data_IF_759664081087
#
_entry.id   IF_759664081087
#
_cell.length_a   1.000
_cell.length_b   1.000
_cell.length_c   1.000
_cell.angle_alpha   90.00
_cell.angle_beta   90.00
_cell.angle_gamma   90.00
#
_symmetry.space_group_name_H-M   'P 1'
#
loop_
_entity.id
_entity.type
_entity.pdbx_description
1 polymer ?
#
# COMPACT_ATOMS: atom_id res chain seq x y z
N UNK A 1 67.90 -40.69 -34.29
CA UNK A 1 66.61 -40.85 -35.52
C UNK A 1 65.36 -41.32 -34.49
N UNK A 2 64.64 -40.49 -34.20
CA UNK A 2 63.31 -40.97 -33.42
C UNK A 2 62.38 -40.00 -33.78
N UNK A 3 61.44 -40.47 -34.75
CA UNK A 3 59.96 -39.87 -34.86
C UNK A 3 58.95 -39.90 -34.08
N UNK A 4 58.23 -38.81 -33.93
CA UNK A 4 57.00 -38.95 -32.53
C UNK A 4 56.00 -38.30 -34.07
N UNK A 5 55.03 -39.11 -33.65
CA UNK A 5 53.64 -39.27 -34.06
C UNK A 5 52.77 -37.78 -34.19
N UNK A 6 52.26 -37.62 -35.19
CA UNK A 6 50.79 -36.27 -35.20
C UNK A 6 49.64 -37.22 -34.91
N UNK A 7 48.97 -37.20 -33.43
CA UNK A 7 47.79 -37.25 -33.79
C UNK A 7 46.67 -36.06 -34.00
N UNK A 8 46.10 -36.85 -34.98
CA UNK A 8 44.98 -35.59 -35.48
C UNK A 8 43.76 -35.83 -34.82
N UNK A 9 42.74 -34.64 -34.48
CA UNK A 9 41.73 -34.92 -33.67
C UNK A 9 41.14 -34.34 -34.53
N UNK A 10 39.75 -35.37 -34.61
CA UNK A 10 38.67 -35.20 -35.27
C UNK A 10 37.61 -34.13 -34.42
N UNK A 11 37.10 -33.03 -34.87
CA UNK A 11 36.00 -31.47 -34.73
C UNK A 11 35.03 -32.49 -35.09
N UNK A 12 34.13 -33.04 -33.99
CA UNK A 12 32.77 -33.29 -34.09
C UNK A 12 31.85 -31.91 -33.95
N UNK A 13 31.34 -31.91 -35.04
CA UNK A 13 30.27 -30.42 -35.02
C UNK A 13 28.67 -30.99 -35.24
N UNK A 14 28.39 -30.74 -34.18
CA UNK A 14 27.21 -31.03 -32.89
C UNK A 14 26.07 -30.37 -33.83
N UNK A 15 25.38 -29.87 -34.66
CA UNK A 15 24.56 -29.09 -35.08
C UNK A 15 23.29 -29.75 -33.90
N UNK A 16 23.14 -28.57 -32.58
CA UNK A 16 22.06 -28.80 -31.92
C UNK A 16 20.52 -28.06 -32.45
N UNK A 17 19.65 -28.83 -32.39
CA UNK A 17 18.51 -28.28 -33.10
C UNK A 17 18.06 -27.40 -31.94
N UNK A 18 17.99 -26.22 -32.24
CA UNK A 18 16.89 -25.09 -31.05
C UNK A 18 15.73 -25.63 -31.36
N UNK A 19 15.11 -26.01 -30.61
CA UNK A 19 13.41 -26.30 -30.77
C UNK A 19 13.04 -24.62 -29.90
N UNK A 20 12.96 -23.98 -30.96
CA UNK A 20 12.11 -22.14 -30.54
C UNK A 20 10.99 -22.86 -29.97
N UNK A 21 11.08 -22.40 -28.73
CA UNK A 21 9.27 -22.64 -27.80
C UNK A 21 8.34 -21.54 -28.76
N UNK A 22 7.10 -22.54 -28.75
CA UNK A 22 6.08 -22.23 -30.05
C UNK A 22 5.70 -21.21 -28.86
N UNK A 23 5.16 -19.79 -29.36
CA UNK A 23 4.33 -18.99 -28.80
C UNK A 23 3.29 -19.57 -28.10
N UNK A 24 2.48 -19.36 -26.94
CA UNK A 24 1.00 -20.07 -26.88
C UNK A 24 0.23 -18.91 -27.83
N UNK A 25 -0.05 -17.80 -28.16
CA UNK A 25 -0.18 -17.07 -28.79
C UNK A 25 -0.27 -16.98 -30.40
N UNK A 26 -1.18 -17.21 -31.45
CA UNK A 26 -0.81 -16.92 -32.97
C UNK A 26 -0.48 -15.76 -33.25
N UNK A 27 0.50 -15.49 -34.34
CA UNK A 27 0.85 -13.92 -34.71
C UNK A 27 0.12 -12.73 -34.75
N UNK A 28 -0.95 -13.41 -35.26
CA UNK A 28 -2.31 -12.14 -35.41
C UNK A 28 -3.59 -12.68 -34.84
N UNK A 29 -3.32 -13.21 -33.64
CA UNK A 29 -4.54 -13.73 -32.54
C UNK A 29 -4.69 -12.52 -31.80
N UNK A 30 -6.04 -12.08 -31.90
CA UNK A 30 -6.44 -10.93 -30.91
C UNK A 30 -7.03 -11.45 -29.77
N UNK A 31 -6.67 -10.83 -28.30
CA UNK A 31 -6.87 -11.05 -26.74
C UNK A 31 -7.61 -10.39 -25.96
N UNK A 32 -7.94 -9.07 -26.53
CA UNK A 32 -8.38 -7.64 -25.88
C UNK A 32 -10.20 -7.79 -25.98
N UNK A 33 -10.55 -7.63 -27.07
CA UNK A 33 -11.61 -7.82 -27.98
C UNK A 33 -12.26 -8.12 -29.12
N UNK A 34 -12.57 -9.30 -29.14
CA UNK A 34 -13.32 -10.14 -30.69
C UNK A 34 -13.57 -11.42 -30.41
N UNK A 35 -13.53 -12.28 -29.34
CA UNK A 35 -14.08 -13.32 -29.31
C UNK A 35 -15.15 -13.58 -27.53
N UNK A 36 -16.80 -14.40 -27.91
CA UNK A 36 -17.65 -14.03 -26.58
C UNK A 36 -16.91 -14.61 -25.43
N UNK A 37 -15.32 -14.71 -25.37
CA UNK A 37 -15.11 -15.81 -24.00
C UNK A 37 -13.87 -14.75 -23.70
N UNK A 38 -13.36 -13.54 -24.73
CA UNK A 38 -12.50 -12.57 -23.85
C UNK A 38 -12.06 -12.47 -22.43
N UNK A 39 -10.80 -12.48 -21.82
CA UNK A 39 -10.60 -12.39 -20.62
C UNK A 39 -10.43 -10.10 -20.85
N UNK A 40 -11.60 -10.65 -19.84
CA UNK A 40 -11.90 -9.00 -19.48
C UNK A 40 -10.86 -8.21 -18.19
N UNK A 41 -9.85 -7.62 -18.47
CA UNK A 41 -9.31 -7.02 -17.79
C UNK A 41 -10.00 -5.67 -17.72
N UNK A 42 -9.34 -5.73 -15.86
CA UNK A 42 -10.27 -4.56 -15.29
C UNK A 42 -9.85 -3.13 -15.41
N UNK A 43 -10.59 -2.52 -15.11
CA UNK A 43 -10.15 -0.82 -15.05
C UNK A 43 -8.19 -0.74 -14.92
N UNK A 44 -8.47 -0.88 -13.97
CA UNK A 44 -7.27 -0.91 -13.33
C UNK A 44 -5.85 -2.18 -13.58
N UNK A 45 -6.27 -3.23 -13.89
CA UNK A 45 -5.10 -3.97 -15.27
C UNK A 45 -4.76 -3.49 -15.97
N UNK A 46 -5.76 -2.53 -17.05
CA UNK A 46 -5.95 -2.12 -18.32
C UNK A 46 -4.60 -0.80 -18.03
N UNK A 47 -5.02 -0.21 -16.75
CA UNK A 47 -4.58 0.77 -16.69
C UNK A 47 -2.60 0.50 -16.41
N UNK A 48 -2.50 -0.41 -15.46
CA UNK A 48 -1.43 -0.71 -15.08
C UNK A 48 -0.23 -1.79 -15.74
N UNK A 49 -0.94 -1.74 -17.12
CA UNK A 49 -0.21 -2.80 -18.14
C UNK A 49 0.15 -1.84 -18.93
N UNK A 50 -0.32 -0.59 -19.28
CA UNK A 50 -0.11 0.40 -20.01
C UNK A 50 1.26 1.01 -19.63
N UNK A 51 0.75 1.65 -17.94
CA UNK A 51 2.02 1.88 -17.34
C UNK A 51 3.07 1.04 -17.48
N UNK A 52 2.94 -0.40 -16.96
CA UNK A 52 4.28 -1.07 -17.02
C UNK A 52 4.90 -1.36 -18.75
N UNK A 53 3.83 -1.30 -19.61
CA UNK A 53 4.78 -1.05 -20.70
C UNK A 53 5.83 0.09 -21.66
N UNK A 54 4.87 1.18 -21.06
CA UNK A 54 5.24 2.92 -21.27
C UNK A 54 6.10 2.99 -20.57
N UNK A 55 6.54 2.51 -18.92
CA UNK A 55 7.99 2.79 -18.09
C UNK A 55 8.79 2.11 -18.54
N UNK A 56 8.79 1.31 -19.59
CA UNK A 56 10.26 1.15 -19.62
C UNK A 56 11.01 0.13 -19.65
N UNK A 57 9.67 -1.16 -19.24
CA UNK A 57 9.87 -2.60 -19.12
C UNK A 57 10.72 -3.11 -20.52
N UNK A 58 11.95 -3.72 -19.88
CA UNK A 58 12.43 -4.27 -20.99
C UNK A 58 11.73 -5.83 -20.82
N UNK A 59 12.17 -6.30 -22.52
CA UNK A 59 11.86 -7.44 -23.14
C UNK A 59 12.42 -8.82 -21.88
N UNK A 60 13.68 -8.86 -21.22
CA UNK A 60 13.72 -9.52 -20.35
C UNK A 60 13.15 -9.46 -18.66
N UNK A 61 13.10 -8.21 -18.43
CA UNK A 61 11.57 -7.93 -17.19
C UNK A 61 10.51 -8.14 -17.63
N UNK A 62 9.92 -7.97 -19.00
CA UNK A 62 8.85 -8.90 -18.79
C UNK A 62 8.68 -10.75 -18.92
N UNK A 63 9.75 -11.14 -19.27
CA UNK A 63 9.85 -12.66 -19.34
C UNK A 63 9.90 -13.03 -17.87
N UNK A 64 10.92 -12.23 -16.80
CA UNK A 64 10.74 -12.19 -15.66
C UNK A 64 9.42 -12.42 -14.59
N UNK A 65 8.85 -11.42 -15.46
CA UNK A 65 7.13 -11.08 -14.86
C UNK A 65 6.33 -12.61 -15.52
N UNK A 66 6.70 -13.08 -16.11
CA UNK A 66 5.56 -14.79 -16.83
C UNK A 66 5.49 -14.29 -17.97
N UNK A 67 5.64 -13.17 -18.90
CA UNK A 67 5.40 -13.05 -20.16
C UNK A 67 5.89 -13.86 -21.17
N UNK A 68 5.16 -14.29 -22.20
CA UNK A 68 6.15 -15.37 -23.00
C UNK A 68 6.81 -14.54 -23.97
N UNK A 69 8.35 -15.38 -23.97
CA UNK A 69 9.29 -14.50 -24.29
C UNK A 69 8.83 -13.69 -26.45
N UNK A 70 7.73 -14.44 -26.60
CA UNK A 70 7.73 -13.91 -28.24
C UNK A 70 7.25 -12.19 -27.70
N UNK A 71 5.78 -12.60 -27.04
CA UNK A 71 4.70 -11.48 -26.80
C UNK A 71 5.73 -10.15 -26.15
N UNK A 72 6.84 -10.72 -25.07
CA UNK A 72 7.58 -9.81 -24.36
C UNK A 72 8.54 -9.12 -25.58
N UNK A 73 9.50 -9.83 -26.63
CA UNK A 73 10.19 -9.68 -27.25
C UNK A 73 9.54 -8.07 -28.55
N UNK A 74 8.30 -8.62 -28.88
CA UNK A 74 7.46 -7.68 -29.97
C UNK A 74 6.86 -6.54 -29.18
N UNK A 75 6.55 -6.76 -27.81
CA UNK A 75 5.99 -5.47 -26.90
C UNK A 75 6.97 -4.40 -26.75
N UNK A 76 8.25 -4.75 -25.97
CA UNK A 76 9.50 -4.04 -26.34
C UNK A 76 9.73 -3.02 -27.56
N UNK A 77 9.81 -4.21 -28.62
CA UNK A 77 10.56 -3.82 -29.74
C UNK A 77 9.41 -2.72 -30.67
N UNK A 78 8.04 -2.74 -30.21
CA UNK A 78 7.07 -1.56 -30.78
C UNK A 78 7.42 -0.19 -30.03
N UNK A 79 7.46 -0.47 -28.48
CA UNK A 79 7.67 0.45 -27.93
C UNK A 79 9.18 1.23 -28.34
N UNK A 80 10.33 0.51 -28.63
CA UNK A 80 11.32 1.47 -28.39
C UNK A 80 12.07 1.44 -29.87
N UNK A 81 10.91 1.33 -30.48
CA UNK A 81 11.05 1.91 -32.41
C UNK A 81 12.23 1.23 -33.00
N UNK A 82 12.66 1.51 -34.49
CA UNK A 82 13.49 1.31 -34.96
C UNK A 82 15.18 0.97 -34.06
N UNK A 83 15.68 1.80 -33.42
CA UNK A 83 16.82 2.02 -32.66
C UNK A 83 16.93 0.65 -31.38
N UNK A 84 15.63 0.35 -31.18
CA UNK A 84 15.62 -0.88 -29.94
C UNK A 84 15.73 -0.24 -28.67
N UNK A 85 16.12 1.01 -28.34
CA UNK A 85 16.34 1.69 -27.18
C UNK A 85 15.39 2.30 -26.90
N UNK A 86 14.65 2.26 -25.32
CA UNK A 86 13.55 2.93 -24.72
C UNK A 86 14.70 4.01 -24.15
N UNK A 87 13.48 5.70 -24.68
CA UNK A 87 13.53 6.58 -24.21
C UNK A 87 14.33 7.60 -25.03
N UNK A 88 14.05 7.31 -26.56
CA UNK A 88 14.76 8.14 -27.87
C UNK A 88 13.61 8.36 -28.67
N UNK A 89 13.75 9.16 -29.73
CA UNK A 89 13.20 9.61 -30.26
C UNK A 89 11.64 9.03 -31.19
N UNK A 90 12.42 7.90 -31.74
CA UNK A 90 11.55 6.86 -32.34
C UNK A 90 10.76 5.78 -31.06
N UNK A 91 10.19 6.10 -29.95
CA UNK A 91 9.62 5.45 -29.27
C UNK A 91 8.33 5.77 -29.64
N UNK A 92 7.90 4.45 -29.57
CA UNK A 92 5.51 4.67 -30.11
C UNK A 92 5.08 3.99 -28.69
N UNK A 93 5.32 4.72 -27.64
CA UNK A 93 4.44 4.50 -26.71
C UNK A 93 2.64 4.13 -26.98
N UNK A 94 2.91 2.99 -26.27
CA UNK A 94 0.86 2.67 -26.34
C UNK A 94 0.11 3.48 -25.58
N UNK A 95 -0.64 4.39 -26.58
CA UNK A 95 -1.83 4.57 -26.28
C UNK A 95 -2.66 4.74 -25.64
N UNK A 96 -3.11 2.91 -26.04
CA UNK A 96 -4.36 2.02 -25.70
C UNK A 96 -4.25 0.50 -25.66
N UNK A 97 -4.91 -0.42 -24.79
CA UNK A 97 -5.37 -1.80 -24.85
C UNK A 97 -5.03 -2.41 -25.93
N UNK A 98 -5.95 -1.60 -26.92
CA UNK A 98 -6.16 -2.14 -28.48
C UNK A 98 -4.77 -2.31 -28.89
N UNK A 99 -4.23 -0.81 -28.94
CA UNK A 99 -3.08 -1.18 -29.85
C UNK A 99 -1.64 -2.22 -29.27
N UNK A 100 -2.16 -2.63 -27.55
CA UNK A 100 -1.36 -3.51 -27.35
C UNK A 100 -2.02 -4.83 -28.15
N UNK A 101 -3.24 -4.99 -28.17
CA UNK A 101 -3.53 -6.44 -28.75
C UNK A 101 -3.36 -6.43 -30.13
N UNK A 102 -2.89 -5.46 -30.89
CA UNK A 102 -2.63 -5.56 -32.26
C UNK A 102 -1.15 -5.66 -32.20
N UNK A 103 -0.15 -6.04 -31.27
CA UNK A 103 1.34 -6.38 -31.47
C UNK A 103 1.57 -8.02 -31.60
N UNK A 104 2.01 -8.51 -32.57
CA UNK A 104 2.30 -9.70 -32.84
C UNK A 104 2.64 -10.66 -31.86
N UNK A 105 2.26 -11.48 -31.64
CA UNK A 105 1.89 -12.51 -30.76
C UNK A 105 1.65 -12.68 -29.19
N UNK A 106 0.64 -11.37 -29.28
CA UNK A 106 0.13 -10.86 -27.92
C UNK A 106 -1.46 -11.13 -28.16
N UNK A 107 -1.92 -12.25 -27.90
CA UNK A 107 -3.48 -13.02 -27.63
C UNK A 107 -3.78 -13.06 -26.30
N UNK A 108 -4.75 -13.39 -25.84
CA UNK A 108 -5.15 -13.85 -24.37
C UNK A 108 -4.69 -14.51 -23.78
N UNK A 109 -3.69 -15.13 -24.24
CA UNK A 109 -2.54 -15.40 -22.96
C UNK A 109 -1.71 -14.86 -22.45
N UNK A 110 -0.80 -13.77 -23.74
CA UNK A 110 0.06 -12.97 -22.96
C UNK A 110 -0.84 -11.92 -22.23
N UNK A 111 -1.95 -11.38 -22.74
CA UNK A 111 -2.97 -11.05 -21.75
C UNK A 111 -3.07 -11.37 -20.50
N UNK A 112 -3.12 -12.33 -20.17
CA UNK A 112 -3.40 -13.23 -19.21
C UNK A 112 -1.80 -13.32 -18.24
N UNK A 113 -1.19 -13.03 -18.75
CA UNK A 113 0.23 -12.62 -18.12
C UNK A 113 0.67 -11.94 -17.91
N UNK A 114 0.25 -10.58 -18.86
CA UNK A 114 0.43 -9.23 -18.27
C UNK A 114 -0.74 -8.52 -16.94
N UNK A 115 -1.61 -9.00 -17.08
CA UNK A 115 -2.38 -9.09 -15.84
C UNK A 115 -1.90 -9.35 -15.12
N UNK A 116 -1.10 -10.81 -15.06
CA UNK A 116 -1.25 -11.40 -13.72
C UNK A 116 0.75 -10.76 -13.29
N UNK A 117 1.32 -10.04 -13.78
CA UNK A 117 2.46 -9.08 -14.12
C UNK A 117 2.16 -7.37 -13.13
N UNK A 118 1.08 -7.34 -13.47
CA UNK A 118 0.82 -6.27 -12.24
C UNK A 118 -0.22 -6.27 -11.62
N UNK A 119 -0.44 -7.56 -11.18
CA UNK A 119 -1.48 -7.95 -10.21
C UNK A 119 -1.45 -7.10 -9.10
N UNK A 120 0.04 -7.40 -8.50
CA UNK A 120 0.22 -6.44 -7.24
C UNK A 120 0.30 -5.16 -7.19
N UNK A 121 0.30 -4.06 -8.26
CA UNK A 121 0.17 -3.06 -8.76
C UNK A 121 -1.89 -2.53 -8.51
N UNK A 122 -2.59 -3.85 -8.53
CA UNK A 122 -4.33 -3.77 -8.56
C UNK A 122 -3.89 -4.04 -7.69
N UNK A 123 -3.77 -4.12 -6.42
CA UNK A 123 -4.32 -4.73 -4.61
C UNK A 123 -4.42 -2.94 -4.44
N UNK A 124 -5.84 -2.62 -4.03
CA UNK A 124 -6.45 -1.65 -3.91
C UNK A 124 -6.04 -1.59 -2.47
N UNK A 125 -4.93 -0.32 -2.03
CA UNK A 125 -4.75 -0.13 -0.75
C UNK A 125 -5.73 -0.31 0.38
N UNK A 126 -5.97 -1.01 0.84
CA UNK A 126 -7.09 -1.41 1.97
C UNK A 126 -6.93 -0.20 3.02
N UNK A 127 -5.79 0.82 3.45
CA UNK A 127 -6.02 1.98 4.33
C UNK A 127 -5.84 3.02 3.11
N UNK A 128 -6.77 3.16 1.68
CA UNK A 128 -6.79 4.73 1.31
C UNK A 128 -7.70 5.64 2.29
N UNK A 129 -9.09 5.13 2.53
CA UNK A 129 -10.02 5.80 3.38
C UNK A 129 -9.39 6.11 5.03
N UNK A 130 -8.49 5.74 5.40
CA UNK A 130 -7.51 5.64 6.32
C UNK A 130 -6.78 7.08 6.44
N UNK A 131 -6.13 7.14 4.92
CA UNK A 131 -5.71 8.83 4.63
C UNK A 131 -6.61 10.23 4.00
N UNK A 132 -7.66 9.92 4.14
CA UNK A 132 -8.74 10.76 4.27
C UNK A 132 -8.64 11.29 5.68
N UNK A 133 -7.68 12.29 5.64
CA UNK A 133 -8.09 13.06 7.16
C UNK A 133 -9.70 13.93 7.69
N UNK A 134 -10.47 13.60 6.87
CA UNK A 134 -12.01 14.52 6.95
C UNK A 134 -12.36 13.07 7.58
N UNK A 135 -12.33 11.69 7.02
CA UNK A 135 -13.42 10.84 7.20
C UNK A 135 -13.20 10.34 8.53
N UNK A 136 -14.10 10.25 9.70
CA UNK A 136 -14.61 10.03 11.22
C UNK A 136 -14.34 8.71 11.71
N UNK A 137 -15.37 7.67 10.42
CA UNK A 137 -14.88 6.54 10.59
C UNK A 137 -14.84 5.58 8.97
N UNK A 138 -14.10 4.73 9.20
CA UNK A 138 -13.57 4.04 7.57
C UNK A 138 -14.02 2.74 7.76
N UNK A 139 -14.01 1.70 6.46
CA UNK A 139 -13.90 0.05 6.62
C UNK A 139 -13.27 -0.12 5.67
N UNK A 140 -12.82 -1.60 5.86
CA UNK A 140 -12.12 -2.06 5.06
C UNK A 140 -12.52 -3.38 4.08
N UNK A 141 -12.19 -3.53 2.71
CA UNK A 141 -12.82 -4.38 1.36
C UNK A 141 -12.73 -5.86 2.61
N UNK A 142 -13.79 -6.61 2.39
CA UNK A 142 -14.14 -7.70 2.84
C UNK A 142 -12.31 -8.81 2.50
N UNK A 143 -12.08 -9.27 3.49
CA UNK A 143 -11.25 -10.50 3.62
C UNK A 143 -9.65 -9.97 3.69
N UNK A 144 -9.57 -8.12 3.97
CA UNK A 144 -8.29 -7.97 4.22
C UNK A 144 -7.90 -8.32 5.54
N UNK A 145 -6.43 -8.62 4.99
CA UNK A 145 -5.51 -9.35 6.06
C UNK A 145 -5.30 -8.48 7.72
N UNK A 146 -5.32 -8.71 8.82
CA UNK A 146 -4.60 -8.02 9.20
C UNK A 146 -3.17 -7.55 9.53
N UNK A 147 -2.90 -6.84 9.59
CA UNK A 147 -0.64 -6.90 9.79
C UNK A 147 -0.53 -7.16 11.10
N UNK A 148 0.66 -8.22 10.51
CA UNK A 148 1.70 -8.31 11.54
C UNK A 148 2.85 -7.65 12.51
N UNK A 149 3.09 -6.55 11.95
CA UNK A 149 3.54 -5.62 12.68
C UNK A 149 3.05 -4.55 12.34
N UNK A 150 3.49 -3.13 13.31
CA UNK A 150 3.09 -1.85 13.38
C UNK A 150 3.86 -1.16 12.94
N UNK A 151 3.70 0.09 12.28
CA UNK A 151 4.40 0.91 11.59
C UNK A 151 4.21 2.22 12.66
N UNK A 152 5.68 2.52 13.17
CA UNK A 152 5.27 3.89 14.17
C UNK A 152 5.88 4.92 13.29
N UNK A 153 4.61 5.74 13.29
CA UNK A 153 4.89 7.37 12.48
C UNK A 153 5.24 8.32 12.80
N UNK A 154 5.90 9.30 11.80
CA UNK A 154 6.65 10.53 12.66
C UNK A 154 6.53 11.43 11.63
N UNK A 155 6.58 12.60 12.07
CA UNK A 155 6.61 13.63 10.90
C UNK A 155 6.46 15.06 11.29
N UNK A 156 7.02 16.11 11.06
CA UNK A 156 6.94 17.35 11.11
C UNK A 156 7.46 17.84 12.53
N UNK A 157 8.01 16.87 13.47
CA UNK A 157 8.77 16.97 15.26
C UNK A 157 7.69 16.42 15.87
N UNK A 158 6.92 15.45 15.33
CA UNK A 158 5.18 14.94 16.02
C UNK A 158 5.74 13.53 15.53
N UNK A 159 5.48 12.54 16.87
CA UNK A 159 5.72 11.26 16.94
C UNK A 159 4.18 10.27 17.38
N UNK A 160 4.01 8.86 16.81
CA UNK A 160 3.02 8.06 17.63
C UNK A 160 3.49 6.69 17.60
N UNK A 161 3.79 7.01 19.01
CA UNK A 161 4.35 5.89 19.60
C UNK A 161 3.93 4.98 20.10
N UNK A 162 4.10 3.55 20.86
CA UNK A 162 3.66 2.57 21.48
C UNK A 162 2.67 1.51 20.78
N UNK A 163 1.74 0.49 21.43
CA UNK A 163 0.71 0.24 20.68
C UNK A 163 -0.17 -0.23 22.27
N UNK A 164 -1.53 0.13 22.11
CA UNK A 164 -1.75 -0.17 23.64
C UNK A 164 -3.84 -0.55 23.15
N UNK A 165 -3.93 -1.81 23.22
CA UNK A 165 -5.56 -2.48 23.23
C UNK A 165 -6.46 -2.15 24.66
N UNK A 166 -7.81 -2.08 24.37
CA UNK A 166 -8.10 -1.89 25.13
C UNK A 166 -9.64 -2.80 24.85
N UNK A 167 -9.52 -3.78 24.64
CA UNK A 167 -10.70 -5.42 24.24
C UNK A 167 -11.93 -5.17 25.11
N UNK A 168 -12.86 -4.14 25.10
CA UNK A 168 -13.92 -4.26 25.47
C UNK A 168 -15.13 -5.33 25.66
N UNK A 169 -14.50 -6.56 26.69
CA UNK A 169 -15.37 -7.35 26.78
C UNK A 169 -14.21 -8.08 27.89
N UNK A 170 -15.44 -9.29 28.82
CA UNK A 170 -14.93 -10.55 29.73
C UNK A 170 -13.65 -10.80 29.40
N UNK A 171 -13.22 -10.86 29.83
CA UNK A 171 -12.04 -12.15 29.68
C UNK A 171 -11.35 -11.35 28.63
N UNK A 172 -11.30 -10.20 27.72
CA UNK A 172 -10.47 -9.20 26.80
C UNK A 172 -8.97 -9.11 27.64
N UNK A 173 -8.01 -8.94 26.51
CA UNK A 173 -6.53 -8.24 27.23
C UNK A 173 -6.68 -6.52 27.32
N UNK A 174 -6.81 -6.18 28.51
CA UNK A 174 -6.91 -4.75 28.71
C UNK A 174 -6.04 -4.21 30.57
N UNK A 175 -5.15 -3.28 30.05
CA UNK A 175 -4.66 -3.02 28.58
C UNK A 175 -3.79 -4.03 28.50
N UNK A 176 -3.16 -4.06 27.04
CA UNK A 176 -2.34 -4.79 26.15
C UNK A 176 -1.32 -3.75 25.67
N UNK A 177 0.10 -3.95 26.26
CA UNK A 177 0.80 -2.61 25.15
C UNK A 177 1.53 -3.65 23.80
N UNK A 178 1.08 -4.69 23.99
CA UNK A 178 1.57 -5.65 22.44
C UNK A 178 0.81 -5.73 21.26
N UNK A 179 1.81 -5.01 19.50
CA UNK A 179 0.60 -5.34 18.67
C UNK A 179 0.23 -6.86 18.06
N UNK A 180 1.05 -7.20 18.57
CA UNK A 180 0.24 -8.52 18.64
C UNK A 180 -0.71 -9.47 18.95
N UNK A 181 -1.12 -8.62 20.17
CA UNK A 181 -2.63 -9.23 21.18
C UNK A 181 -3.79 -8.53 20.99
N UNK A 182 -3.67 -7.66 19.98
CA UNK A 182 -4.72 -7.09 19.18
C UNK A 182 -5.49 -8.06 18.87
N UNK A 183 -7.05 -7.74 19.23
CA UNK A 183 -7.65 -8.72 17.58
C UNK A 183 -7.51 -7.89 16.10
N UNK A 184 -7.69 -9.08 15.09
CA UNK A 184 -7.44 -8.60 13.60
C UNK A 184 -8.04 -7.45 13.39
N UNK A 185 -9.18 -6.89 13.56
CA UNK A 185 -9.78 -5.96 13.44
C UNK A 185 -9.24 -4.75 14.49
N UNK A 186 -8.78 -5.46 15.63
CA UNK A 186 -8.01 -3.90 16.44
C UNK A 186 -6.78 -3.64 15.69
N UNK A 187 -6.17 -4.78 15.33
CA UNK A 187 -4.71 -4.15 14.52
C UNK A 187 -4.78 -3.64 13.34
N UNK A 188 -5.93 -3.35 12.16
CA UNK A 188 -6.03 -3.17 11.82
C UNK A 188 -6.51 -1.11 11.59
N UNK A 189 -7.75 -1.06 12.57
CA UNK A 189 -7.83 -0.16 13.20
C UNK A 189 -6.69 0.84 13.78
N UNK A 190 -5.46 0.25 14.53
CA UNK A 190 -5.00 0.83 15.24
C UNK A 190 -3.32 0.95 13.90
N UNK A 191 -3.29 0.59 12.67
CA UNK A 191 -2.50 0.51 11.93
C UNK A 191 -3.04 1.36 10.80
N UNK A 192 -4.58 2.08 11.07
CA UNK A 192 -4.97 2.78 10.18
C UNK A 192 -5.04 4.17 10.81
N UNK A 193 -5.01 4.26 12.23
CA UNK A 193 -4.75 5.38 13.10
C UNK A 193 -3.01 5.36 12.69
N UNK A 194 -2.12 4.97 12.58
CA UNK A 194 -0.57 5.51 12.45
C UNK A 194 -1.10 6.19 10.63
N UNK A 195 -1.79 5.29 9.52
CA UNK A 195 -1.11 5.84 8.68
C UNK A 195 -2.19 7.70 8.73
N UNK A 196 -3.46 7.95 9.28
CA UNK A 196 -3.87 8.85 9.56
C UNK A 196 -2.98 9.81 10.32
N UNK A 197 -2.44 9.38 10.98
CA UNK A 197 -1.32 10.67 12.03
C UNK A 197 -0.38 10.56 11.03
N UNK A 198 0.11 10.12 10.58
CA UNK A 198 1.23 10.51 9.40
C UNK A 198 0.90 11.39 7.89
N UNK A 199 -0.28 11.41 7.30
CA UNK A 199 -1.12 12.10 6.62
C UNK A 199 -1.46 13.26 7.24
N UNK A 200 -1.94 13.57 8.72
CA UNK A 200 -2.70 14.96 9.68
C UNK A 200 -1.23 15.41 9.73
N UNK A 201 0.38 14.73 9.78
CA UNK A 201 1.23 15.63 10.38
C UNK A 201 2.47 15.92 8.75
N UNK A 202 1.94 15.81 7.55
CA UNK A 202 2.36 16.39 6.30
C UNK A 202 2.26 17.39 6.79
N UNK A 203 0.93 17.88 6.94
CA UNK A 203 0.69 19.17 7.44
C UNK A 203 0.16 19.82 8.71
N UNK A 204 0.76 19.67 10.29
CA UNK A 204 0.15 19.76 10.80
C UNK A 204 -0.51 20.82 11.28
N UNK A 205 -1.65 20.66 12.40
CA UNK A 205 -3.08 21.60 12.22
C UNK A 205 -2.21 23.10 12.97
N UNK A 206 -2.21 24.55 12.48
CA UNK A 206 -1.38 25.12 13.14
C UNK A 206 -1.53 25.36 14.82
N UNK A 207 -2.91 24.66 15.13
CA UNK A 207 -2.90 25.35 16.78
C UNK A 207 -2.10 23.96 17.35
N UNK A 208 -1.57 23.26 16.52
CA UNK A 208 -1.21 22.11 17.40
C UNK A 208 0.60 22.47 17.25
N UNK A 209 0.73 22.80 16.38
CA UNK A 209 2.24 23.60 16.36
C UNK A 209 2.74 24.94 17.58
N UNK A 210 1.60 25.11 17.58
CA UNK A 210 1.30 26.25 18.53
C UNK A 210 1.77 25.36 20.25
N UNK A 211 0.86 24.25 19.97
CA UNK A 211 0.87 23.65 21.59
C UNK A 211 1.87 23.41 21.72
N UNK A 212 2.82 22.59 21.25
CA UNK A 212 4.31 22.06 21.02
C UNK A 212 5.43 23.11 20.69
N UNK A 213 4.72 23.94 20.48
CA UNK A 213 5.95 26.04 21.11
C UNK A 213 5.46 26.23 21.86
N UNK A 214 4.67 26.34 22.77
CA UNK A 214 4.11 27.29 23.73
C UNK A 214 3.54 26.56 25.19
N UNK A 215 4.10 25.20 25.20
CA UNK A 215 3.55 24.36 26.35
C UNK A 215 4.28 23.51 26.97
N UNK A 216 4.48 22.42 27.79
CA UNK A 216 5.20 21.63 27.65
C UNK A 216 5.02 20.52 27.74
N UNK A 217 4.04 20.17 26.42
CA UNK A 217 4.22 19.02 25.56
C UNK A 217 5.08 18.80 24.53
N UNK A 218 6.05 17.78 24.11
CA UNK A 218 7.15 17.54 23.65
C UNK A 218 6.51 17.36 22.02
N UNK A 219 5.28 17.06 21.86
CA UNK A 219 4.74 16.41 20.52
C UNK A 219 4.61 14.92 20.35
N UNK A 220 4.80 14.17 21.66
CA UNK A 220 4.37 12.74 21.88
C UNK A 220 3.04 12.23 21.39
N UNK A 221 2.71 11.37 20.94
CA UNK A 221 0.99 10.93 20.86
C UNK A 221 1.62 9.33 21.40
N UNK A 222 0.94 8.57 21.88
CA UNK A 222 0.64 7.03 21.75
C UNK A 222 -0.80 6.40 21.67
N UNK A 223 -0.40 5.71 20.65
CA UNK A 223 -1.45 4.73 20.15
C UNK A 223 -2.02 3.94 20.96
N UNK A 224 -3.69 4.27 20.63
CA UNK A 224 -4.36 3.39 21.55
C UNK A 224 -5.69 3.51 20.90
N UNK A 225 -6.22 1.88 21.18
CA UNK A 225 -7.39 1.42 20.63
C UNK A 225 -8.37 0.81 21.10
N UNK A 226 -9.75 1.52 21.59
CA UNK A 226 -10.56 1.00 22.46
C UNK A 226 -11.57 -0.06 21.35
N UNK A 227 -11.47 -1.32 21.64
CA UNK A 227 -11.92 -2.44 20.75
C UNK A 227 -12.99 -3.39 21.10
N UNK A 228 -14.17 -2.77 20.49
CA UNK A 228 -15.48 -3.25 20.81
C UNK A 228 -15.64 -4.40 19.41
N UNK A 229 -15.11 -4.68 18.59
CA UNK A 229 -14.99 -5.68 17.79
C UNK A 229 -15.65 -6.93 18.22
N UNK A 230 -15.50 -7.55 19.51
CA UNK A 230 -16.55 -9.37 20.27
C UNK A 230 -17.83 -8.46 20.10
N UNK A 231 -18.01 -9.66 19.64
CA UNK A 231 -20.32 -8.84 19.79
C UNK A 231 -20.25 -8.88 21.33
N UNK A 232 -19.98 -9.53 22.16
CA UNK A 232 -19.97 -9.64 23.94
C UNK A 232 -19.65 -8.42 24.42
N UNK A 233 -18.80 -7.32 23.72
CA UNK A 233 -18.32 -6.36 24.13
C UNK A 233 -19.41 -5.62 24.86
N UNK A 234 -18.85 -5.15 26.01
CA UNK A 234 -19.59 -3.83 26.72
C UNK A 234 -19.68 -2.48 25.94
N UNK A 235 -20.41 -2.44 25.54
CA UNK A 235 -20.69 -1.14 24.67
C UNK A 235 -20.92 -1.11 23.45
N UNK A 236 -20.49 0.28 22.50
CA UNK A 236 -19.74 0.25 21.08
C UNK A 236 -18.99 1.43 20.86
N UNK A 237 -18.14 1.38 20.11
CA UNK A 237 -17.50 2.65 19.81
C UNK A 237 -18.39 3.63 19.64
N UNK A 238 -17.50 4.58 19.28
CA UNK A 238 -18.66 6.09 19.31
C UNK A 238 -18.00 7.14 19.12
N UNK A 239 -16.71 6.80 18.49
CA UNK A 239 -16.19 7.78 17.88
C UNK A 239 -14.63 7.95 18.74
N UNK A 240 -14.18 8.71 17.87
CA UNK A 240 -12.40 8.52 18.15
C UNK A 240 -12.37 9.83 19.19
N UNK A 241 -11.27 9.89 19.83
CA UNK A 241 -10.65 10.60 21.39
C UNK A 241 -9.15 11.29 21.23
N UNK A 242 -8.96 12.51 21.52
CA UNK A 242 -7.25 12.78 21.80
C UNK A 242 -7.70 13.12 23.36
N UNK A 243 -6.60 12.47 24.48
CA UNK A 243 -6.36 13.06 25.54
C UNK A 243 -5.32 12.92 26.22
N UNK A 244 -4.84 14.60 26.42
CA UNK A 244 -3.21 14.19 27.17
C UNK A 244 -3.46 13.88 29.27
N UNK A 245 -3.92 12.11 28.85
CA UNK A 245 -2.84 11.70 30.00
C UNK A 245 -2.20 11.97 31.29
N UNK A 246 -1.00 12.69 30.84
CA UNK A 246 -0.05 13.86 31.77
C UNK A 246 0.33 14.52 30.64
N UNK A 247 1.04 15.64 31.33
CA UNK A 247 1.58 16.83 30.30
C UNK A 247 2.75 16.46 29.02
N UNK A 248 3.75 15.43 29.04
CA UNK A 248 4.29 14.79 27.83
C UNK A 248 3.46 13.97 27.18
N UNK A 249 2.47 13.06 27.17
CA UNK A 249 2.08 12.47 26.35
C UNK A 249 0.44 12.50 26.26
N UNK A 250 0.04 12.66 25.05
CA UNK A 250 -1.51 12.76 24.76
C UNK A 250 -1.83 11.58 23.81
N UNK A 251 -2.72 10.69 23.80
CA UNK A 251 -3.45 9.85 23.74
C UNK A 251 -3.99 9.96 22.29
N UNK A 252 -3.82 9.03 21.38
CA UNK A 252 -4.10 9.14 20.38
C UNK A 252 -5.14 8.09 20.43
N UNK A 253 -6.59 7.71 20.34
CA UNK A 253 -7.62 6.76 20.90
C UNK A 253 -8.41 7.02 19.49
N UNK A 254 -8.48 5.40 18.93
CA UNK A 254 -9.00 5.29 18.01
C UNK A 254 -9.89 4.06 18.46
N UNK A 255 -11.33 3.88 17.97
CA UNK A 255 -11.92 3.02 18.20
C UNK A 255 -12.33 1.57 17.14
N UNK A 256 -12.56 0.25 17.52
CA UNK A 256 -12.92 -0.46 16.85
C UNK A 256 -14.10 -1.02 16.82
N UNK A 257 -15.07 -0.86 15.85
CA UNK A 257 -16.33 -1.42 16.54
C UNK A 257 -16.71 -2.84 15.88
N UNK A 258 -18.19 -3.26 16.69
CA UNK A 258 -18.60 -4.81 16.43
C UNK A 258 -18.12 -5.60 14.55
N UNK A 259 -18.55 -4.34 13.93
CA UNK A 259 -18.43 -4.50 12.12
C UNK A 259 -16.75 -4.76 11.68
N UNK A 260 -16.10 -4.53 12.37
CA UNK A 260 -14.95 -4.18 12.13
C UNK A 260 -14.54 -2.41 11.64
N UNK A 261 -15.36 -1.67 11.21
CA UNK A 261 -15.20 -0.90 11.18
C UNK A 261 -14.13 0.38 12.34
N UNK A 262 -13.78 1.43 11.72
CA UNK A 262 -12.82 1.83 12.61
C UNK A 262 -13.30 3.55 12.56
N UNK A 263 -13.26 4.34 14.01
CA UNK A 263 -13.35 5.47 14.24
C UNK A 263 -11.93 5.92 14.47
N UNK A 264 -11.28 6.80 13.67
CA UNK A 264 -10.16 7.16 13.42
C UNK A 264 -9.94 8.82 13.94
N UNK A 265 -8.66 9.38 14.86
CA UNK A 265 -9.27 10.96 14.94
C UNK A 265 -8.81 11.56 13.59
N UNK A 266 -9.88 12.71 12.77
CA UNK A 266 -10.02 13.94 12.43
C UNK A 266 -8.54 15.02 12.27
N UNK A 267 -8.76 15.65 11.26
CA UNK A 267 -7.94 16.96 11.60
C UNK A 267 -8.60 17.62 12.09
N UNK A 268 -10.02 18.08 11.85
CA UNK A 268 -10.64 18.73 12.61
C UNK A 268 -10.46 18.78 14.27
N UNK A 269 -10.51 17.18 14.80
CA UNK A 269 -10.73 16.45 15.89
C UNK A 269 -8.84 16.77 16.50
N UNK A 270 -8.34 16.53 15.71
CA UNK A 270 -6.72 16.79 16.58
C UNK A 270 -6.33 18.77 16.55
N UNK A 271 -7.16 19.61 15.56
CA UNK A 271 -7.26 20.59 15.85
C UNK A 271 -8.09 21.17 17.12
N UNK A 272 -9.23 20.73 17.04
CA UNK A 272 -9.82 20.91 18.61
C UNK A 272 -9.19 20.09 19.47
N UNK A 273 -8.60 19.08 19.77
CA UNK A 273 -7.53 19.18 20.57
C UNK A 273 -6.82 19.92 21.28
N UNK A 274 -5.99 20.51 20.21
CA UNK A 274 -4.92 21.38 20.17
C UNK A 274 -5.20 22.62 20.94
N UNK A 275 -6.44 23.25 20.91
CA UNK A 275 -6.90 24.16 21.06
C UNK A 275 -7.64 23.91 22.75
N UNK A 276 -8.14 22.77 23.03
CA UNK A 276 -8.73 22.58 24.75
C UNK A 276 -7.02 22.33 25.34
N UNK A 277 -6.05 22.12 24.86
CA UNK A 277 -4.86 21.72 25.55
C UNK A 277 -4.07 23.11 25.77
N UNK A 278 -4.21 23.62 24.56
CA UNK A 278 -3.93 25.11 24.69
C UNK A 278 -4.33 26.42 26.29
N UNK A 279 -5.64 26.24 26.15
CA UNK A 279 -7.01 26.74 27.03
C UNK A 279 -6.30 26.31 28.25
N UNK A 280 -5.91 24.91 28.48
CA UNK A 280 -5.78 23.80 29.82
C UNK A 280 -4.15 24.76 30.10
N UNK A 281 -3.37 24.79 29.15
CA UNK A 281 -2.10 25.25 29.68
C UNK A 281 -2.12 26.90 29.98
N UNK A 282 -3.04 27.54 29.71
CA UNK A 282 -3.12 28.70 30.26
C UNK A 282 -3.71 28.99 31.33
N UNK A 283 -4.98 28.54 31.49
CA UNK A 283 -5.49 28.34 32.82
C UNK A 283 -4.80 27.55 33.90
N UNK A 284 -3.75 26.55 33.60
CA UNK A 284 -3.16 26.31 34.67
C UNK A 284 -1.88 27.05 34.96
N UNK A 285 -1.15 28.09 34.10
CA UNK A 285 -0.07 29.04 34.07
C UNK A 285 1.16 28.52 34.34
N UNK A 286 1.18 27.18 34.16
CA UNK A 286 2.81 26.28 34.04
C UNK A 286 3.16 25.89 32.81
N UNK A 287 2.19 26.00 31.84
CA UNK A 287 2.34 25.13 30.12
C UNK A 287 2.05 23.73 30.65
N UNK A 288 1.55 22.76 31.49
CA UNK A 288 0.90 21.56 31.52
C UNK A 288 -0.42 21.42 30.83
N UNK A 289 -0.68 20.49 30.20
CA UNK A 289 -1.80 20.27 29.46
C UNK A 289 -2.68 18.88 29.79
N UNK A 290 -2.31 18.20 30.99
CA UNK A 290 -2.27 17.29 31.61
C UNK A 290 -4.40 17.69 31.60
N UNK A 291 -5.04 16.57 31.41
CA UNK A 291 -6.06 16.62 31.46
C UNK A 291 -7.59 16.89 30.46
N UNK A 292 -6.62 17.77 29.74
CA UNK A 292 -6.99 18.13 28.02
C UNK A 292 -7.58 17.34 27.09
N UNK A 293 -8.78 17.41 26.85
CA UNK A 293 -9.40 16.49 25.76
C UNK A 293 -10.31 17.09 25.02
N UNK A 294 -10.33 16.02 23.65
CA UNK A 294 -11.85 16.40 22.95
C UNK A 294 -12.03 14.81 22.18
N UNK A 295 -13.61 14.77 21.79
CA UNK A 295 -13.97 13.99 21.21
C UNK A 295 -14.43 14.00 19.50
N UNK A 296 -14.42 13.18 19.01
CA UNK A 296 -15.94 13.34 17.73
C UNK A 296 -17.56 13.28 18.05
#
# INVERSE_FOLDING_TARGET
MRQAPIFAFALAVLAGCVIEDASPDGIDESGASGKADGTQLTECETREILALLNEGATAEALQTAGVHTRAARELAAHRDGDDGTFATADDDLFDTIDEVDEVAYVGRTAFGQLAAAVAARCVADPYAEARDVTKARITFPPGTAAPTSYDYPEGNGFNLGGTEFWQKWSGGHNPTYSFSEGTDAGRLCMQAAAYRFEEIMKDPPADLVKLNADTNWGGSFFNWNDDFSNPSSFGNAGGARLWAWRTGLIKWISQTSKDGSCFLPTRDLVERAAKACLDTAVRNGTGEIQGCSAAQ
#
